data_IF_112179411324
#
_entry.id   IF_112179411324
#
_cell.length_a   1.000
_cell.length_b   1.000
_cell.length_c   1.000
_cell.angle_alpha   90.00
_cell.angle_beta   90.00
_cell.angle_gamma   90.00
#
_symmetry.space_group_name_H-M   'P 1'
#
loop_
_entity.id
_entity.type
_entity.pdbx_description
1 polymer ?
#
# COMPACT_ATOMS: atom_id res chain seq x y z
N UNK A 1 9.36 -29.05 -21.03
CA UNK A 1 9.32 -28.74 -19.70
C UNK A 1 9.61 -30.04 -18.91
N UNK A 2 10.65 -30.58 -18.17
CA UNK A 2 10.36 -31.82 -18.04
C UNK A 2 9.44 -31.62 -16.08
N UNK A 3 8.47 -32.74 -15.90
CA UNK A 3 7.42 -32.57 -15.02
C UNK A 3 8.28 -32.39 -13.16
N UNK A 4 9.50 -32.90 -13.08
CA UNK A 4 10.26 -32.76 -12.27
C UNK A 4 10.64 -31.09 -11.80
N UNK A 5 11.13 -30.53 -13.13
CA UNK A 5 11.29 -28.80 -13.04
C UNK A 5 9.96 -28.16 -12.67
N UNK A 6 8.86 -28.21 -13.36
CA UNK A 6 7.21 -28.06 -13.73
C UNK A 6 7.06 -28.21 -12.12
N UNK A 7 6.77 -28.90 -11.22
CA UNK A 7 6.81 -29.53 -9.63
C UNK A 7 7.32 -28.36 -8.54
N UNK A 8 8.93 -28.42 -8.71
CA UNK A 8 9.64 -27.16 -8.06
C UNK A 8 9.40 -25.90 -8.27
N UNK A 9 8.86 -25.20 -9.62
CA UNK A 9 8.59 -23.94 -10.22
C UNK A 9 7.21 -24.02 -9.48
N UNK A 10 6.21 -24.96 -9.23
CA UNK A 10 4.85 -24.38 -8.65
C UNK A 10 5.80 -24.42 -6.89
N UNK A 11 5.91 -25.35 -6.27
CA UNK A 11 6.24 -25.33 -4.99
C UNK A 11 7.03 -24.54 -4.50
N UNK A 12 7.85 -24.23 -5.05
CA UNK A 12 8.56 -22.60 -5.03
C UNK A 12 8.23 -21.14 -5.29
N UNK A 13 7.55 -21.53 -6.19
CA UNK A 13 7.18 -19.73 -6.85
C UNK A 13 5.58 -19.22 -6.78
N UNK A 14 5.00 -20.73 -6.95
CA UNK A 14 3.34 -20.80 -6.68
C UNK A 14 3.19 -20.82 -8.51
N UNK A 15 4.25 -20.46 -9.53
CA UNK A 15 3.66 -20.34 -10.74
C UNK A 15 4.71 -21.30 -11.85
N UNK A 16 4.43 -21.85 -12.56
CA UNK A 16 5.05 -22.01 -13.82
C UNK A 16 4.71 -21.87 -15.15
N UNK A 17 5.02 -21.58 -16.25
CA UNK A 17 4.27 -21.74 -17.40
C UNK A 17 3.56 -22.85 -17.95
N UNK A 18 2.67 -22.40 -18.23
CA UNK A 18 1.31 -23.83 -18.84
C UNK A 18 0.24 -23.79 -16.99
N UNK A 19 1.11 -23.22 -16.25
CA UNK A 19 -0.14 -23.37 -14.95
C UNK A 19 -1.35 -22.31 -15.16
N UNK A 20 -2.77 -22.93 -14.84
CA UNK A 20 -3.57 -22.46 -15.49
C UNK A 20 -4.45 -22.09 -13.75
N UNK A 21 -3.78 -21.91 -12.67
CA UNK A 21 -4.54 -21.48 -11.20
C UNK A 21 -4.10 -19.81 -10.92
N UNK A 22 -4.34 -20.03 -9.74
CA UNK A 22 -3.63 -18.67 -9.16
C UNK A 22 -2.55 -18.55 -8.76
N UNK A 23 -1.37 -17.67 -9.12
CA UNK A 23 -0.12 -17.35 -9.25
C UNK A 23 0.25 -17.37 -7.55
N UNK A 24 -0.74 -17.01 -6.89
CA UNK A 24 -1.08 -16.57 -5.25
C UNK A 24 -0.83 -17.75 -4.10
N UNK A 25 -0.06 -18.83 -4.42
CA UNK A 25 0.47 -19.88 -4.03
C UNK A 25 1.68 -19.44 -2.88
N UNK A 26 1.91 -18.21 -2.50
CA UNK A 26 2.73 -17.91 -2.02
C UNK A 26 2.71 -18.95 -0.63
N UNK A 27 4.20 -19.42 0.02
CA UNK A 27 3.84 -19.71 0.64
C UNK A 27 4.52 -18.90 2.02
N UNK A 28 3.16 -19.02 2.88
CA UNK A 28 2.94 -18.04 3.64
C UNK A 28 4.22 -18.01 5.41
N UNK A 29 4.93 -17.07 5.17
CA UNK A 29 5.72 -16.56 5.52
C UNK A 29 5.55 -16.94 7.56
N UNK A 30 4.10 -16.35 7.82
CA UNK A 30 3.41 -16.68 9.11
C UNK A 30 2.57 -17.89 9.18
N UNK A 31 3.16 -18.69 10.00
CA UNK A 31 2.53 -19.61 10.55
C UNK A 31 1.80 -19.66 11.52
N UNK A 32 0.41 -20.57 12.07
CA UNK A 32 -0.45 -20.06 12.86
C UNK A 32 -0.30 -19.90 14.19
N UNK A 33 0.69 -20.92 14.37
CA UNK A 33 1.54 -20.63 15.96
C UNK A 33 2.20 -19.37 15.92
N UNK A 34 3.29 -18.82 14.83
CA UNK A 34 3.83 -17.90 15.22
C UNK A 34 2.97 -16.64 15.44
N UNK A 35 1.67 -16.69 14.65
CA UNK A 35 0.75 -15.29 14.47
C UNK A 35 -0.05 -15.47 16.08
N UNK A 36 -0.30 -16.56 16.77
CA UNK A 36 -0.77 -16.73 17.98
C UNK A 36 -0.04 -15.99 18.94
N UNK A 37 1.09 -16.45 18.87
CA UNK A 37 2.35 -16.11 20.07
C UNK A 37 2.56 -14.81 19.58
N UNK A 38 2.60 -13.69 18.52
CA UNK A 38 2.87 -12.58 18.48
C UNK A 38 1.37 -11.79 19.29
N UNK A 39 0.54 -12.15 18.58
CA UNK A 39 -0.69 -11.42 19.48
C UNK A 39 -0.52 -11.76 21.05
N UNK A 40 0.26 -13.00 21.52
CA UNK A 40 0.41 -12.78 22.72
C UNK A 40 1.31 -12.04 23.67
N UNK A 41 2.59 -12.27 22.98
CA UNK A 41 3.75 -11.07 23.40
C UNK A 41 3.11 -9.84 23.31
N UNK A 42 1.87 -9.75 22.03
CA UNK A 42 1.48 -8.25 22.56
C UNK A 42 0.81 -7.75 23.44
N UNK A 43 -0.05 -8.86 23.72
CA UNK A 43 -1.77 -8.48 24.77
C UNK A 43 -1.10 -8.43 25.67
N UNK A 44 0.22 -9.34 26.50
CA UNK A 44 0.55 -9.47 27.14
C UNK A 44 1.16 -8.35 27.99
N UNK A 45 1.55 -7.18 27.29
CA UNK A 45 2.28 -6.08 27.33
C UNK A 45 1.54 -4.73 27.66
N UNK A 46 0.19 -4.93 27.51
CA UNK A 46 -0.75 -3.97 27.88
C UNK A 46 -0.71 -2.77 26.86
N UNK A 47 -0.82 -3.00 26.02
CA UNK A 47 -0.31 -1.87 24.75
C UNK A 47 -1.07 -0.45 25.03
N UNK A 48 -0.92 0.61 25.22
CA UNK A 48 -1.12 1.96 24.95
C UNK A 48 -0.84 2.65 23.35
N UNK A 49 -1.59 3.48 23.27
CA UNK A 49 -1.12 4.34 21.87
C UNK A 49 -0.11 4.86 21.72
N UNK A 50 0.57 5.36 22.73
CA UNK A 50 2.02 5.54 22.97
C UNK A 50 3.07 4.60 22.85
N UNK A 51 2.87 3.84 23.54
CA UNK A 51 3.62 2.40 23.87
C UNK A 51 3.70 1.19 22.22
N UNK A 52 2.60 1.58 21.61
CA UNK A 52 2.14 0.27 21.22
C UNK A 52 3.27 0.04 19.71
N UNK A 53 4.08 0.92 19.11
CA UNK A 53 5.06 0.73 17.96
C UNK A 53 5.85 0.55 18.66
N UNK A 54 6.41 0.42 19.82
CA UNK A 54 7.84 0.23 20.61
C UNK A 54 7.45 -1.33 21.05
N UNK A 55 6.10 -1.94 21.13
CA UNK A 55 5.81 -3.66 21.81
C UNK A 55 5.92 -4.29 20.62
N UNK A 56 5.81 -3.16 19.07
CA UNK A 56 5.50 -4.09 17.93
C UNK A 56 6.81 -4.13 17.21
N UNK A 57 8.11 -3.52 17.86
CA UNK A 57 9.48 -3.31 17.70
C UNK A 57 9.95 -4.38 18.16
N UNK A 58 9.63 -4.67 19.59
CA UNK A 58 10.19 -5.77 20.17
C UNK A 58 9.84 -7.15 19.93
N UNK A 59 8.66 -7.25 19.70
CA UNK A 59 8.29 -8.54 19.23
C UNK A 59 8.19 -8.91 18.23
N UNK A 60 9.02 -7.91 16.75
CA UNK A 60 9.30 -8.09 15.54
C UNK A 60 10.51 -8.74 16.05
N UNK A 61 11.50 -7.85 16.50
CA UNK A 61 13.08 -8.03 17.04
C UNK A 61 13.00 -9.26 17.49
N UNK A 62 12.54 -9.85 18.38
CA UNK A 62 12.35 -11.31 18.98
C UNK A 62 11.39 -12.82 18.05
N UNK A 63 10.68 -12.38 16.93
CA UNK A 63 9.94 -13.16 16.09
C UNK A 63 11.20 -13.15 14.45
N UNK A 64 12.04 -12.35 14.94
CA UNK A 64 12.85 -12.23 13.72
C UNK A 64 12.26 -11.44 12.02
N UNK A 65 11.25 -11.03 12.70
CA UNK A 65 9.83 -10.96 11.76
C UNK A 65 10.14 -8.93 11.27
N UNK A 66 9.37 -8.42 10.33
CA UNK A 66 9.30 -6.96 10.07
C UNK A 66 8.65 -6.60 11.46
N UNK A 67 8.13 -5.18 11.51
CA UNK A 67 7.35 -4.58 12.29
C UNK A 67 6.82 -4.40 12.03
N UNK A 68 6.50 -3.91 10.12
CA UNK A 68 5.22 -4.25 9.56
C UNK A 68 4.75 -5.42 9.07
N UNK A 69 5.00 -6.20 9.39
CA UNK A 69 4.32 -8.16 9.35
C UNK A 69 3.81 -8.36 10.16
N UNK A 70 4.29 -7.66 11.92
CA UNK A 70 3.91 -7.68 13.24
C UNK A 70 2.67 -7.42 13.06
N UNK A 71 2.77 -5.93 12.70
CA UNK A 71 1.43 -4.81 12.54
C UNK A 71 0.22 -5.15 11.62
N UNK A 72 0.44 -5.57 11.06
CA UNK A 72 -0.46 -6.36 9.79
C UNK A 72 -0.98 -7.59 10.75
N UNK A 73 -0.38 -8.43 11.68
CA UNK A 73 -1.12 -9.83 11.90
C UNK A 73 -1.89 -8.71 13.24
N UNK A 74 -1.63 -8.20 14.14
CA UNK A 74 -2.01 -7.75 14.95
C UNK A 74 -3.45 -6.77 14.59
N UNK A 75 -3.07 -6.48 13.29
CA UNK A 75 -4.94 -5.61 12.87
C UNK A 75 -5.50 -6.64 12.40
N UNK A 76 -4.97 -7.68 11.54
CA UNK A 76 -5.51 -8.38 11.67
C UNK A 76 -6.51 -9.34 12.42
N UNK A 77 -5.77 -9.49 13.62
CA UNK A 77 -6.63 -10.32 14.85
C UNK A 77 -7.23 -9.08 15.39
N UNK A 78 -7.65 -8.35 15.22
CA UNK A 78 -8.35 -6.69 16.21
C UNK A 78 -7.93 -6.38 16.92
N UNK A 79 -6.30 -6.75 17.64
CA UNK A 79 -5.73 -6.46 18.89
C UNK A 79 -5.05 -4.88 19.30
N UNK A 80 -4.63 -5.03 17.89
CA UNK A 80 -3.51 -3.50 17.62
C UNK A 80 -3.70 -2.04 17.88
N UNK A 81 -2.99 -1.53 18.82
CA UNK A 81 -3.47 -0.14 19.37
C UNK A 81 -3.12 0.76 18.41
N UNK A 82 -3.83 1.36 17.58
CA UNK A 82 -3.24 2.66 16.56
C UNK A 82 -2.63 3.84 18.12
N UNK A 83 -1.72 4.72 17.75
CA UNK A 83 -1.04 5.43 17.86
C UNK A 83 -1.87 6.59 17.85
N UNK A 84 -2.37 7.44 19.04
CA UNK A 84 -2.92 8.59 18.88
C UNK A 84 -2.44 9.58 17.85
N UNK A 85 -3.47 10.07 17.11
CA UNK A 85 -3.08 11.03 15.84
C UNK A 85 -2.33 12.06 16.96
N UNK A 86 -1.30 12.75 16.94
CA UNK A 86 -0.58 13.71 17.28
C UNK A 86 -0.94 15.07 16.03
N UNK A 87 -1.27 15.91 16.89
CA UNK A 87 -2.14 16.93 15.33
C UNK A 87 -0.46 17.57 14.82
N UNK A 88 -0.18 16.61 13.67
CA UNK A 88 0.66 16.60 12.83
C UNK A 88 0.21 17.34 11.57
N UNK A 89 0.41 18.46 11.92
CA UNK A 89 0.21 18.78 9.98
C UNK A 89 0.63 18.20 8.93
N UNK A 90 -0.79 17.76 8.50
CA UNK A 90 -0.22 16.50 7.15
C UNK A 90 0.56 16.92 6.04
N UNK A 91 2.08 17.67 5.92
CA UNK A 91 3.09 17.58 4.97
C UNK A 91 2.68 16.27 4.74
N UNK A 92 1.98 15.79 3.91
CA UNK A 92 2.15 14.07 3.15
C UNK A 92 2.47 14.64 1.80
N UNK A 93 4.12 14.89 2.23
CA UNK A 93 5.58 14.33 0.73
C UNK A 93 4.65 13.25 0.07
N UNK A 94 3.99 12.65 0.29
CA UNK A 94 3.18 11.05 -0.32
C UNK A 94 2.46 11.86 -1.45
N UNK A 95 2.37 12.33 -2.50
CA UNK A 95 1.29 12.47 -3.71
C UNK A 95 -0.18 11.81 -3.30
N UNK A 96 -1.21 12.55 -2.80
CA UNK A 96 -2.16 11.83 -3.14
C UNK A 96 -2.78 10.78 -4.29
N UNK A 97 -3.41 9.78 -4.02
CA UNK A 97 -3.27 9.21 -5.50
C UNK A 97 -4.34 9.55 -6.55
N UNK A 98 -3.67 9.76 -6.93
CA UNK A 98 -4.56 10.98 -7.86
C UNK A 98 -5.32 10.05 -9.14
N UNK A 99 -6.36 9.76 -8.92
CA UNK A 99 -6.99 8.95 -10.22
C UNK A 99 -6.80 9.52 -11.42
N UNK A 100 -6.13 9.06 -12.63
CA UNK A 100 -6.07 9.56 -13.97
C UNK A 100 -7.05 10.63 -14.35
N UNK A 101 -8.71 9.45 -14.28
CA UNK A 101 -9.68 10.16 -15.44
C UNK A 101 -9.95 11.82 -14.53
N UNK A 102 -10.12 11.43 -12.95
CA UNK A 102 -10.35 12.80 -12.44
C UNK A 102 -9.59 14.26 -12.70
N UNK A 103 -8.29 13.85 -12.49
CA UNK A 103 -7.16 14.88 -12.47
C UNK A 103 -7.13 15.35 -14.32
N UNK A 104 -7.53 14.20 -15.44
CA UNK A 104 -7.53 14.90 -16.10
C UNK A 104 -9.14 15.74 -17.04
N UNK A 105 -9.96 15.72 -16.48
CA UNK A 105 -11.02 16.20 -16.28
C UNK A 105 -10.98 17.58 -15.57
N UNK A 106 -10.28 17.31 -14.29
CA UNK A 106 -10.01 18.96 -13.78
C UNK A 106 -8.94 19.83 -14.88
N UNK A 107 -8.22 19.41 -15.64
CA UNK A 107 -7.73 19.46 -16.51
C UNK A 107 -8.58 20.37 -17.56
N UNK A 108 -8.99 19.67 -18.63
CA UNK A 108 -9.78 20.10 -19.30
C UNK A 108 -10.97 21.22 -18.96
N UNK A 109 -11.44 21.28 -17.97
CA UNK A 109 -12.72 22.39 -17.08
C UNK A 109 -11.53 23.42 -17.09
N UNK A 110 -10.23 23.54 -16.54
CA UNK A 110 -9.28 24.49 -16.16
C UNK A 110 -9.10 25.14 -17.19
N UNK A 111 -8.73 24.17 -18.62
CA UNK A 111 -8.21 24.71 -19.80
C UNK A 111 -9.51 25.52 -20.73
N UNK A 112 -10.99 25.29 -20.64
CA UNK A 112 -12.21 25.88 -20.61
C UNK A 112 -12.69 27.17 -19.96
N UNK A 113 -12.03 27.12 -18.91
CA UNK A 113 -12.16 28.18 -18.04
C UNK A 113 -11.04 29.63 -18.89
N UNK A 114 -9.94 28.90 -18.79
CA UNK A 114 -9.13 29.95 -19.60
C UNK A 114 -9.15 30.17 -21.06
N UNK A 115 -10.56 29.55 -21.83
CA UNK A 115 -10.82 29.74 -22.61
C UNK A 115 -10.16 29.50 -23.85
N UNK A 116 -9.02 28.13 -23.96
CA UNK A 116 -8.57 27.65 -24.73
C UNK A 116 -9.46 26.73 -25.32
N UNK A 117 -8.93 26.35 -26.61
CA UNK A 117 -9.43 24.71 -27.47
C UNK A 117 -8.72 23.42 -26.39
N UNK A 118 -9.49 22.43 -26.18
CA UNK A 118 -9.22 21.21 -25.51
C UNK A 118 -8.65 19.78 -26.66
N UNK A 119 -7.37 20.08 -26.84
CA UNK A 119 -7.11 18.81 -27.19
C UNK A 119 -6.95 17.66 -27.01
N UNK A 120 -8.02 16.63 -26.73
CA UNK A 120 -8.29 15.57 -25.77
C UNK A 120 -7.42 14.27 -26.12
N UNK A 121 -6.88 13.97 -26.97
CA UNK A 121 -5.88 13.28 -27.77
C UNK A 121 -4.44 13.53 -26.97
N UNK A 122 -3.97 14.98 -26.40
CA UNK A 122 -3.14 14.91 -25.51
C UNK A 122 -3.31 14.64 -24.28
N UNK A 123 -4.54 15.24 -23.98
CA UNK A 123 -4.91 15.59 -22.18
C UNK A 123 -5.16 13.01 -21.74
N UNK A 124 -5.55 12.77 -23.06
CA UNK A 124 -5.47 11.33 -22.50
C UNK A 124 -4.02 10.84 -22.27
N UNK A 125 -2.84 10.87 -23.14
CA UNK A 125 -1.87 10.37 -23.09
C UNK A 125 -0.95 11.36 -21.69
N UNK A 126 -1.66 12.12 -21.10
CA UNK A 126 -1.35 12.63 -19.58
C UNK A 126 -0.86 11.77 -18.50
N UNK A 127 -0.14 11.52 -17.81
CA UNK A 127 -0.22 10.73 -16.46
C UNK A 127 -1.01 11.51 -15.71
N UNK A 128 -1.83 11.51 -14.59
CA UNK A 128 -2.53 11.94 -13.39
C UNK A 128 -1.65 12.96 -12.43
N UNK A 129 -0.71 12.70 -12.06
CA UNK A 129 0.17 13.61 -11.95
C UNK A 129 0.46 15.16 -13.09
N UNK A 130 0.73 14.57 -14.06
CA UNK A 130 1.40 16.03 -14.68
C UNK A 130 0.27 16.66 -15.04
N UNK A 131 -0.92 15.54 -14.88
CA UNK A 131 -2.60 17.04 -15.14
C UNK A 131 -2.65 17.68 -14.25
N UNK A 132 -2.63 17.01 -12.98
CA UNK A 132 -2.82 18.07 -11.55
C UNK A 132 -1.23 19.31 -11.80
N UNK A 133 -0.29 18.70 -11.82
CA UNK A 133 0.76 19.93 -12.38
C UNK A 133 0.51 21.24 -13.07
N UNK A 134 -0.18 21.16 -14.11
CA UNK A 134 -0.98 21.80 -15.25
C UNK A 134 -1.62 22.50 -14.39
N UNK A 135 -2.86 21.55 -14.05
CA UNK A 135 -3.95 22.46 -13.66
C UNK A 135 -3.85 23.50 -12.45
N UNK A 136 -2.91 22.92 -11.61
CA UNK A 136 -2.02 24.38 -10.51
C UNK A 136 -1.48 25.48 -10.82
N UNK A 137 -0.42 25.40 -12.46
CA UNK A 137 -0.34 26.40 -12.82
C UNK A 137 -1.37 26.75 -13.62
N UNK A 138 -2.33 26.63 -14.36
CA UNK A 138 -3.23 27.35 -14.67
C UNK A 138 -4.13 28.49 -13.73
N UNK A 139 -4.87 27.47 -12.76
CA UNK A 139 -5.36 28.12 -11.41
C UNK A 139 -4.42 29.38 -11.18
N UNK A 140 -2.96 29.31 -10.81
CA UNK A 140 -2.47 30.60 -9.99
C UNK A 140 -2.28 31.48 -11.38
N UNK A 141 -2.68 31.31 -12.58
CA UNK A 141 -2.52 32.07 -13.49
C UNK A 141 -3.25 32.63 -13.71
N UNK A 142 -5.04 32.70 -13.76
CA UNK A 142 -5.99 32.86 -13.42
C UNK A 142 -5.92 34.12 -12.34
#
# INVERSE_FOLDING_TARGET
>A
MGDRFYNEMLDRIGTCPGYRGTTRRRRMAWDDAKKAEAVDLYSSQEPTPETSMEIVKDVADSLGESPNGVRMILTRAGVYVKKAPTSSSSNSTGGSRVSKADAQSALSDAIQDAGQEIDQGIIDRLTGKAAVYFTNIITTMN
#
